data_IF_679549371319
#
_entry.id   IF_679549371319
#
_cell.length_a   1.000
_cell.length_b   1.000
_cell.length_c   1.000
_cell.angle_alpha   90.00
_cell.angle_beta   90.00
_cell.angle_gamma   90.00
#
_symmetry.space_group_name_H-M   'P 1'
#
loop_
_entity.id
_entity.type
_entity.pdbx_description
1 polymer ?
#
# COMPACT_ATOMS: atom_id res chain seq x y z
N UNK A 1 18.78 -7.27 24.57
CA UNK A 1 17.41 -6.36 24.45
C UNK A 1 17.31 -5.79 23.25
N UNK A 2 15.88 -5.92 22.84
CA UNK A 2 15.68 -6.45 21.74
C UNK A 2 15.14 -5.13 21.46
N UNK A 3 15.49 -3.91 20.86
CA UNK A 3 15.34 -2.69 20.81
C UNK A 3 14.98 -2.66 19.35
N UNK A 4 13.29 -3.38 19.27
CA UNK A 4 12.17 -3.01 18.31
C UNK A 4 11.95 -1.52 18.85
N UNK A 5 12.88 -0.43 17.94
CA UNK A 5 12.52 0.96 17.98
C UNK A 5 11.16 0.99 17.48
N UNK A 6 9.85 1.22 17.56
CA UNK A 6 9.08 1.56 17.06
C UNK A 6 9.49 2.63 15.85
N UNK A 7 9.68 2.34 15.06
CA UNK A 7 9.82 3.31 13.57
C UNK A 7 8.32 3.69 13.51
N UNK A 8 8.36 5.11 13.83
CA UNK A 8 7.24 5.87 14.04
C UNK A 8 7.59 6.13 12.13
N UNK A 9 6.87 5.80 11.49
CA UNK A 9 7.37 6.38 9.44
C UNK A 9 7.10 7.06 10.01
N UNK A 10 8.21 8.45 9.53
CA UNK A 10 7.30 9.84 9.79
C UNK A 10 6.45 10.13 8.62
N UNK A 11 5.51 10.78 9.03
CA UNK A 11 4.24 10.90 8.02
C UNK A 11 4.79 12.02 6.65
N UNK A 12 4.89 10.79 5.58
CA UNK A 12 4.81 10.90 4.29
C UNK A 12 4.26 12.35 4.02
N UNK A 13 4.94 13.11 2.75
CA UNK A 13 4.98 14.24 2.36
C UNK A 13 3.11 14.34 1.64
N UNK A 14 2.59 15.35 1.16
CA UNK A 14 1.22 15.52 0.60
C UNK A 14 1.77 15.24 -0.46
N UNK A 15 2.90 15.42 -1.53
CA UNK A 15 3.48 14.75 -2.81
C UNK A 15 3.39 13.42 -3.07
N UNK A 16 4.48 13.10 -1.93
CA UNK A 16 4.42 11.43 -1.86
C UNK A 16 2.84 10.65 -1.45
N UNK A 17 2.46 11.15 -1.10
CA UNK A 17 0.09 10.29 -0.97
C UNK A 17 0.23 10.53 -2.10
N UNK A 18 0.14 12.05 -2.61
CA UNK A 18 -0.58 11.98 -4.38
C UNK A 18 0.54 11.20 -5.02
N UNK A 19 1.56 10.72 -5.05
CA UNK A 19 2.89 10.05 -5.85
C UNK A 19 1.60 8.76 -6.14
N UNK A 20 1.37 8.00 -4.55
CA UNK A 20 1.48 6.42 -4.32
C UNK A 20 -0.38 6.71 -4.82
N UNK A 21 -1.26 7.36 -4.54
CA UNK A 21 -2.39 7.67 -4.96
C UNK A 21 -2.32 7.09 -6.75
N UNK A 22 -1.52 8.04 -7.41
CA UNK A 22 -2.03 7.68 -8.89
C UNK A 22 -1.01 6.37 -9.05
N UNK A 23 0.13 5.86 -8.68
CA UNK A 23 0.04 4.53 -8.65
C UNK A 23 -0.69 3.62 -8.02
N UNK A 24 -1.40 3.50 -7.12
CA UNK A 24 -2.56 2.20 -6.75
C UNK A 24 -3.72 3.12 -7.56
N UNK A 25 -4.15 3.87 -8.28
CA UNK A 25 -5.43 3.93 -9.62
C UNK A 25 -5.24 3.71 -10.66
N UNK A 26 -3.84 3.45 -10.90
CA UNK A 26 -3.40 3.07 -12.04
C UNK A 26 -3.24 1.69 -12.42
N UNK A 27 -2.47 0.94 -11.22
CA UNK A 27 -2.41 -0.33 -11.08
C UNK A 27 -4.29 -0.64 -11.23
N UNK A 28 -4.53 -0.50 -10.30
CA UNK A 28 -6.24 -0.93 -10.30
C UNK A 28 -6.99 -0.44 -11.55
N UNK A 29 -6.74 -0.17 -12.67
CA UNK A 29 -6.98 0.79 -13.52
C UNK A 29 -6.54 -0.73 -14.35
N UNK A 30 -5.40 -0.79 -14.32
CA UNK A 30 -4.71 -2.07 -15.50
C UNK A 30 -5.43 -3.55 -15.23
N UNK A 31 -5.67 -3.79 -13.55
CA UNK A 31 -6.39 -4.92 -13.36
C UNK A 31 -8.02 -5.27 -13.37
N UNK A 32 -8.76 -3.84 -14.02
CA UNK A 32 -10.11 -3.70 -14.17
C UNK A 32 -9.71 -3.76 -16.18
N UNK A 33 -8.94 -3.34 -16.47
CA UNK A 33 -8.65 -3.23 -18.31
C UNK A 33 -8.85 -4.86 -18.57
N UNK A 34 -8.08 -5.64 -17.65
CA UNK A 34 -8.20 -7.10 -17.88
C UNK A 34 -9.53 -8.29 -16.95
N UNK A 35 -10.19 -7.00 -16.82
CA UNK A 35 -11.71 -7.63 -16.73
C UNK A 35 -11.31 -8.16 -15.13
N UNK A 36 -11.10 -7.63 -14.27
CA UNK A 36 -10.57 -8.11 -12.77
C UNK A 36 -10.83 -7.17 -11.90
N UNK A 37 -11.36 -7.44 -10.71
CA UNK A 37 -11.39 -6.32 -9.62
C UNK A 37 -10.27 -6.65 -8.28
N UNK A 38 -9.51 -5.92 -7.43
CA UNK A 38 -9.16 -5.65 -6.49
C UNK A 38 -10.08 -5.89 -5.43
N UNK A 39 -9.67 -7.28 -4.79
CA UNK A 39 -10.64 -7.63 -3.70
C UNK A 39 -10.26 -6.57 -2.51
N UNK A 40 -11.36 -6.49 -1.82
CA UNK A 40 -11.66 -5.42 -0.72
C UNK A 40 -10.23 -5.19 0.57
N UNK A 41 -9.79 -7.20 0.57
CA UNK A 41 -8.59 -6.57 1.54
C UNK A 41 -7.35 -5.95 0.76
N UNK A 42 -7.12 -5.86 -0.02
CA UNK A 42 -5.95 -5.53 -1.06
C UNK A 42 -6.36 -3.65 -1.00
N UNK A 43 -7.74 -3.44 -1.24
CA UNK A 43 -7.83 -1.89 -1.08
C UNK A 43 -7.78 -1.29 -0.07
N UNK A 44 -7.41 -2.00 0.90
CA UNK A 44 -7.70 -1.76 2.66
C UNK A 44 -5.78 -1.75 2.43
N UNK A 45 -5.19 -2.36 2.01
CA UNK A 45 -3.97 -1.58 2.45
C UNK A 45 -3.62 -0.98 1.41
N UNK A 46 -3.35 -1.10 0.00
CA UNK A 46 -3.30 0.26 -0.80
C UNK A 46 -3.68 1.45 -0.38
N UNK A 47 -4.92 1.57 0.70
CA UNK A 47 -5.52 2.70 1.36
C UNK A 47 -4.39 2.78 2.63
N UNK A 48 -3.89 2.11 3.17
CA UNK A 48 -3.05 2.25 4.48
C UNK A 48 -1.81 2.60 3.65
N UNK A 49 -1.29 2.25 2.91
CA UNK A 49 0.26 2.56 2.13
C UNK A 49 0.13 3.88 1.90
N UNK A 50 -1.15 4.92 0.49
CA UNK A 50 -1.33 5.75 0.34
C UNK A 50 -1.29 6.65 1.80
N UNK A 51 -1.82 6.25 2.81
CA UNK A 51 -1.35 7.36 3.68
C UNK A 51 0.05 7.10 4.64
N UNK A 52 1.07 6.63 4.04
CA UNK A 52 2.21 6.56 4.39
C UNK A 52 1.90 5.34 6.13
N UNK A 53 0.91 5.21 6.09
CA UNK A 53 1.00 3.11 7.63
C UNK A 53 1.95 2.46 7.15
N UNK A 54 2.41 2.24 5.81
CA UNK A 54 2.73 1.32 5.42
C UNK A 54 3.92 1.96 4.49
N UNK A 55 5.45 1.28 4.54
CA UNK A 55 6.49 1.39 3.85
C UNK A 55 5.91 0.40 2.27
N UNK A 56 6.91 1.06 1.15
CA UNK A 56 7.09 -0.25 0.22
C UNK A 56 6.89 -1.61 0.39
N UNK A 57 8.01 -2.21 1.05
CA UNK A 57 8.31 -3.57 1.65
C UNK A 57 7.12 -4.24 2.40
N UNK A 58 6.34 -3.34 3.55
CA UNK A 58 5.27 -3.64 4.16
C UNK A 58 3.79 -3.47 3.06
N UNK A 59 4.02 -2.70 2.40
CA UNK A 59 3.04 -2.80 1.27
C UNK A 59 2.69 -4.25 0.57
N UNK A 60 4.00 -4.43 -0.32
CA UNK A 60 4.09 -5.92 -0.80
C UNK A 60 3.72 -7.02 -0.07
N UNK A 61 4.60 -6.77 1.19
CA UNK A 61 4.03 -8.25 2.10
C UNK A 61 3.08 -8.67 2.56
N UNK A 62 2.04 -7.11 3.09
CA UNK A 62 1.01 -7.23 3.27
C UNK A 62 0.20 -7.57 2.75
N UNK A 63 0.36 -7.38 1.01
CA UNK A 63 -0.52 -8.33 -0.08
C UNK A 63 -0.30 -9.53 -0.17
N UNK A 64 1.18 -9.98 -0.34
CA UNK A 64 1.17 -11.48 -0.56
C UNK A 64 0.66 -12.45 0.62
N UNK A 65 0.83 -11.63 1.71
CA UNK A 65 0.25 -12.47 3.45
C UNK A 65 -1.46 -13.06 3.06
N UNK A 66 -1.96 -12.07 2.25
CA UNK A 66 -3.34 -12.69 1.72
C UNK A 66 -3.62 -13.76 1.13
N UNK A 67 -2.28 -14.27 0.26
CA UNK A 67 -2.66 -15.49 -0.40
C UNK A 67 -1.63 -16.85 -0.27
N UNK A 68 -0.63 -16.22 0.57
CA UNK A 68 0.29 -17.51 1.21
C UNK A 68 -0.42 -18.02 2.57
#
# INVERSE_FOLDING_TARGET
MNVYRQIKTQPISADEAAHRLRSVDFARGSVRYEGFTLSPEVEAINRRYVAGELTSDEHVEAIKALYV
#
